data_IF_351176921307
#
_entry.id   IF_351176921307
#
_cell.length_a   1.000
_cell.length_b   1.000
_cell.length_c   1.000
_cell.angle_alpha   90.00
_cell.angle_beta   90.00
_cell.angle_gamma   90.00
#
_symmetry.space_group_name_H-M   'P 1'
#
loop_
_entity.id
_entity.type
_entity.pdbx_description
1 polymer ?
#
# COMPACT_ATOMS: atom_id res chain seq x y z
N UNK A 1 -21.35 18.65 3.84
CA UNK A 1 -20.12 17.35 4.15
C UNK A 1 -19.35 16.61 2.51
N UNK A 2 -17.99 17.08 2.30
CA UNK A 2 -17.34 17.26 1.04
C UNK A 2 -17.05 15.72 0.76
N UNK A 3 -17.52 15.75 -0.56
CA UNK A 3 -17.66 13.75 -1.32
C UNK A 3 -16.84 13.63 -0.69
N UNK A 4 -15.30 13.92 -0.89
CA UNK A 4 -13.91 13.46 -0.56
C UNK A 4 -13.98 12.84 0.60
N UNK A 5 -14.34 13.30 1.86
CA UNK A 5 -14.36 13.12 3.07
C UNK A 5 -15.52 11.94 3.20
N UNK A 6 -16.29 11.61 3.10
CA UNK A 6 -17.21 10.44 2.67
C UNK A 6 -16.48 9.53 1.94
N UNK A 7 -16.06 9.56 0.97
CA UNK A 7 -15.35 8.45 0.52
C UNK A 7 -13.59 8.10 1.60
N UNK A 8 -13.03 9.05 2.17
CA UNK A 8 -12.12 8.89 2.99
C UNK A 8 -12.68 7.61 4.15
N UNK A 9 -13.84 8.33 5.05
CA UNK A 9 -14.52 7.62 5.93
C UNK A 9 -14.59 6.16 5.72
N UNK A 10 -15.54 5.86 4.46
CA UNK A 10 -15.67 4.44 3.97
C UNK A 10 -14.95 3.82 3.83
N UNK A 11 -13.89 4.23 3.02
CA UNK A 11 -12.40 3.68 2.89
C UNK A 11 -11.81 3.19 4.45
N UNK A 12 -11.51 3.91 5.08
CA UNK A 12 -10.95 3.95 6.60
C UNK A 12 -11.85 2.25 7.23
N UNK A 13 -13.11 2.46 6.78
CA UNK A 13 -14.16 1.53 7.59
C UNK A 13 -13.79 0.45 7.05
N UNK A 14 -13.71 0.22 5.72
CA UNK A 14 -13.29 -1.12 5.28
C UNK A 14 -12.11 -1.39 5.71
N UNK A 15 -11.10 -0.42 5.99
CA UNK A 15 -9.93 -1.01 6.04
C UNK A 15 -9.44 -1.51 7.58
N UNK A 16 -10.19 -1.09 8.65
CA UNK A 16 -10.44 -1.24 9.94
C UNK A 16 -11.15 -2.82 10.19
N UNK A 17 -12.19 -2.89 9.36
CA UNK A 17 -12.97 -4.57 9.02
C UNK A 17 -11.78 -5.36 8.32
N UNK A 18 -10.74 -5.26 7.96
CA UNK A 18 -9.69 -6.06 7.15
C UNK A 18 -9.59 -7.05 8.25
N UNK A 19 -9.15 -8.16 7.78
CA UNK A 19 -8.97 -9.84 8.63
C UNK A 19 -7.28 -9.11 9.40
N UNK A 20 -6.44 -8.89 8.98
CA UNK A 20 -5.24 -8.72 9.68
C UNK A 20 -5.45 -7.51 10.28
N UNK A 21 -5.69 -6.41 10.44
CA UNK A 21 -5.89 -5.57 10.92
C UNK A 21 -6.51 -5.76 12.47
N UNK A 22 -7.75 -6.46 12.38
CA UNK A 22 -8.38 -7.04 12.96
C UNK A 22 -7.60 -8.08 14.37
N UNK A 23 -6.94 -8.95 13.45
CA UNK A 23 -5.73 -9.94 13.85
C UNK A 23 -4.80 -9.31 14.94
N UNK A 24 -4.31 -8.20 14.33
CA UNK A 24 -3.17 -7.39 14.82
C UNK A 24 -3.86 -6.35 16.58
N UNK A 25 -4.98 -5.99 16.06
CA UNK A 25 -5.43 -5.43 17.24
C UNK A 25 -5.74 -6.47 18.11
N UNK A 26 -6.74 -7.64 18.26
CA UNK A 26 -6.46 -8.88 19.34
C UNK A 26 -5.66 -9.30 19.91
N UNK A 27 -4.39 -9.14 19.13
CA UNK A 27 -2.77 -9.46 19.60
C UNK A 27 -2.00 -8.37 20.32
N UNK A 28 -2.33 -7.28 20.71
CA UNK A 28 -2.11 -5.85 21.14
C UNK A 28 -2.71 -6.27 22.93
N UNK A 29 -2.56 -6.46 23.86
CA UNK A 29 -2.84 -6.93 25.08
C UNK A 29 -3.06 -5.48 25.82
N UNK A 30 -2.09 -4.24 25.71
CA UNK A 30 -2.33 -3.29 26.05
C UNK A 30 -3.04 -2.64 25.35
N UNK A 31 -3.92 -1.76 26.55
CA UNK A 31 -4.69 -0.89 25.85
C UNK A 31 -4.13 0.55 25.04
N UNK A 32 -3.48 1.03 25.81
CA UNK A 32 -2.91 2.27 25.34
C UNK A 32 -1.49 2.01 24.40
N UNK A 33 -1.13 0.33 24.26
CA UNK A 33 -0.66 0.80 22.97
C UNK A 33 -1.18 0.37 21.74
N UNK A 34 -3.01 -0.69 22.01
CA UNK A 34 -3.96 -0.74 20.69
C UNK A 34 -4.53 0.93 20.59
N UNK A 35 -4.49 2.08 21.06
CA UNK A 35 -5.05 3.36 20.50
C UNK A 35 -3.90 3.55 20.10
N UNK A 36 -2.77 3.70 20.77
CA UNK A 36 -1.41 4.49 19.62
C UNK A 36 -1.77 3.56 17.98
N UNK A 37 -1.57 2.11 17.95
CA UNK A 37 -1.10 1.36 16.61
C UNK A 37 -3.01 1.79 15.91
N UNK A 38 -4.22 2.20 16.68
CA UNK A 38 -5.62 2.15 15.98
C UNK A 38 -5.25 4.06 15.13
N UNK A 39 -4.93 4.78 16.54
CA UNK A 39 -4.57 6.13 16.05
C UNK A 39 -3.59 6.86 14.78
N UNK A 40 -2.51 5.98 14.80
CA UNK A 40 -1.17 5.82 13.90
C UNK A 40 -1.38 5.34 12.60
N UNK A 41 -2.33 3.90 12.42
CA UNK A 41 -3.04 3.61 11.27
C UNK A 41 -3.82 4.66 10.23
N UNK A 42 -5.19 4.82 11.07
CA UNK A 42 -5.70 6.36 10.58
C UNK A 42 -5.56 6.69 10.12
N UNK A 43 -4.57 7.62 10.75
CA UNK A 43 -3.41 9.01 10.35
C UNK A 43 -3.14 8.68 9.52
N UNK A 44 -2.58 7.68 9.17
CA UNK A 44 -1.35 7.08 7.58
C UNK A 44 -2.81 6.44 6.55
N UNK A 45 -3.79 6.10 6.42
CA UNK A 45 -4.58 5.68 5.52
C UNK A 45 -5.79 6.49 5.42
N UNK A 46 -6.12 8.04 6.23
CA UNK A 46 -7.00 8.72 5.83
C UNK A 46 -7.71 9.50 4.95
N UNK A 47 -6.37 9.67 4.27
CA UNK A 47 -6.60 10.09 2.87
C UNK A 47 -6.52 9.91 1.86
N UNK A 48 -6.20 8.18 1.72
CA UNK A 48 -5.82 7.33 0.99
C UNK A 48 -6.78 6.51 0.37
N UNK A 49 -8.03 6.64 0.33
CA UNK A 49 -8.97 5.82 -0.06
C UNK A 49 -8.88 4.73 -1.34
N UNK A 50 -7.99 4.81 -2.13
CA UNK A 50 -7.17 4.15 -3.14
C UNK A 50 -6.41 2.88 -2.63
N UNK A 51 -6.15 2.98 -1.69
CA UNK A 51 -5.09 1.84 -1.22
C UNK A 51 -5.95 0.19 -1.82
N UNK A 52 -4.59 -0.37 -2.15
CA UNK A 52 -4.86 -2.04 -2.28
C UNK A 52 -4.37 -2.69 -0.66
N UNK A 53 -4.86 -4.01 -1.09
CA UNK A 53 -4.55 -5.43 0.40
C UNK A 53 -3.52 -4.77 0.91
N UNK A 54 -2.36 -4.66 -0.23
CA UNK A 54 -0.66 -4.93 0.47
C UNK A 54 -0.73 -3.53 0.72
N UNK A 55 -0.61 -2.60 0.09
CA UNK A 55 -0.36 -1.08 0.81
C UNK A 55 -1.07 -1.53 2.09
N UNK A 56 -1.89 -1.47 2.66
CA UNK A 56 -3.11 -1.66 3.81
C UNK A 56 -2.05 -1.84 4.67
N UNK A 57 -1.56 -3.92 4.34
CA UNK A 57 -1.23 -4.83 4.94
C UNK A 57 0.44 -3.84 5.59
N UNK A 58 0.70 -2.70 4.63
CA UNK A 58 2.23 -2.24 4.77
C UNK A 58 1.81 -0.92 6.17
N UNK A 59 0.58 -0.74 5.93
CA UNK A 59 0.24 0.91 6.83
C UNK A 59 0.01 0.07 8.33
N UNK A 60 -0.17 -1.43 8.37
CA UNK A 60 -0.58 -1.86 9.09
C UNK A 60 0.95 -2.19 10.11
N UNK A 61 1.83 -2.80 9.20
CA UNK A 61 3.12 -3.02 9.61
C UNK A 61 4.17 -1.56 10.18
N UNK A 62 3.65 -0.21 9.30
CA UNK A 62 4.30 0.95 9.84
C UNK A 62 3.80 1.31 11.12
N UNK A 63 2.54 1.23 11.50
CA UNK A 63 1.78 1.01 12.90
C UNK A 63 1.90 0.69 13.77
N UNK A 64 2.50 -1.04 14.06
CA UNK A 64 3.36 -1.67 14.20
C UNK A 64 4.50 -1.22 15.15
N UNK A 65 5.49 -0.74 14.21
CA UNK A 65 7.07 0.06 14.14
C UNK A 65 6.75 1.14 14.86
N UNK A 66 5.76 1.79 15.30
CA UNK A 66 5.71 3.02 16.21
C UNK A 66 5.09 2.48 17.58
N UNK A 67 4.31 1.26 17.69
CA UNK A 67 4.16 0.83 19.14
C UNK A 67 5.36 0.30 19.52
N UNK A 68 6.31 -0.57 19.07
CA UNK A 68 7.66 -0.96 19.28
C UNK A 68 8.28 -0.27 19.53
N UNK A 69 8.49 1.24 18.97
CA UNK A 69 9.48 2.21 19.10
C UNK A 69 8.88 3.48 20.85
N UNK A 70 7.41 2.91 20.89
CA UNK A 70 6.87 3.59 22.21
C UNK A 70 7.36 2.67 23.25
N UNK A 71 7.55 0.89 23.09
CA UNK A 71 7.53 -0.17 23.87
C UNK A 71 9.38 0.50 24.28
N UNK A 72 10.15 0.32 23.61
CA UNK A 72 11.51 0.48 23.40
C UNK A 72 11.96 1.60 24.27
N UNK A 73 11.18 2.62 24.26
CA UNK A 73 11.24 4.12 24.83
C UNK A 73 11.05 3.76 26.32
N UNK A 74 9.59 3.17 26.16
CA UNK A 74 9.43 3.16 28.05
C UNK A 74 10.42 2.54 28.24
N UNK A 75 11.27 1.50 28.22
CA UNK A 75 12.00 0.37 28.56
C UNK A 75 13.11 0.94 28.55
N UNK A 76 13.61 1.87 28.52
CA UNK A 76 14.44 2.78 28.21
C UNK A 76 14.47 3.59 29.57
N UNK A 77 13.05 4.55 29.98
CA UNK A 77 13.10 5.39 30.77
C UNK A 77 13.02 4.55 31.80
N UNK A 78 12.12 3.45 31.89
CA UNK A 78 12.51 2.97 33.51
C UNK A 78 14.40 2.18 33.56
N UNK A 79 14.93 1.96 32.95
CA UNK A 79 16.32 1.26 32.74
C UNK A 79 17.46 2.91 33.46
N UNK A 80 16.86 3.95 32.94
CA UNK A 80 17.38 4.91 33.22
C UNK A 80 16.91 5.77 34.49
N UNK A 81 15.50 5.55 34.73
CA UNK A 81 15.42 5.51 36.49
C UNK A 81 16.15 4.93 37.10
N UNK A 82 15.70 3.15 37.20
CA UNK A 82 16.63 2.50 37.77
C UNK A 82 17.93 2.51 38.14
N UNK A 83 19.07 3.01 37.06
CA UNK A 83 20.21 3.47 37.01
C UNK A 83 20.69 4.63 37.65
N UNK A 84 19.67 5.53 38.06
CA UNK A 84 19.86 6.71 38.88
C UNK A 84 19.38 6.60 40.60
N UNK A 85 18.79 5.29 41.02
CA UNK A 85 18.14 4.90 41.89
C UNK A 85 19.55 3.76 42.45
N UNK A 86 20.63 3.33 41.55
CA UNK A 86 21.13 2.33 41.89
C UNK A 86 22.95 2.86 42.16
N UNK A 87 22.36 3.75 42.62
CA UNK A 87 24.34 4.40 42.60
C UNK A 87 24.76 4.27 43.80
N UNK A 88 25.18 2.79 44.24
CA UNK A 88 25.88 2.13 45.90
C UNK A 88 27.50 2.48 45.05
N UNK A 89 28.34 2.77 46.16
CA UNK A 89 29.94 2.25 46.19
C UNK A 89 30.36 1.24 46.61
N UNK A 90 29.27 0.28 46.53
CA UNK A 90 29.42 -1.17 47.33
C UNK A 90 29.98 -2.01 45.79
N UNK A 91 30.89 -3.17 45.93
CA UNK A 91 31.36 -3.96 44.93
C UNK A 91 30.00 -4.57 43.96
N UNK A 92 28.90 -4.85 44.39
CA UNK A 92 27.79 -5.63 44.48
C UNK A 92 26.81 -4.13 43.26
N UNK A 93 26.84 -2.79 44.29
CA UNK A 93 26.32 -2.07 43.37
C UNK A 93 26.85 -1.75 42.13
N UNK A 94 28.29 -1.41 42.06
CA UNK A 94 28.95 -1.46 40.69
C UNK A 94 28.56 -2.27 39.72
N UNK A 95 28.67 -3.55 40.07
CA UNK A 95 28.42 -4.88 38.72
C UNK A 95 26.62 -4.84 38.03
N UNK A 96 25.67 -4.48 39.39
CA UNK A 96 24.61 -3.93 38.91
C UNK A 96 24.10 -2.53 38.02
N UNK A 97 24.92 -2.00 38.11
CA UNK A 97 25.21 0.07 37.62
C UNK A 97 25.86 -0.90 36.05
N UNK A 98 26.85 -1.32 36.10
CA UNK A 98 27.15 -1.86 34.86
C UNK A 98 26.24 -2.90 34.29
N UNK A 99 25.55 -3.24 34.54
CA UNK A 99 24.79 -4.17 33.70
C UNK A 99 23.63 -3.36 33.71
N UNK A 100 23.04 -2.59 34.25
CA UNK A 100 22.12 -1.61 33.69
C UNK A 100 22.26 -0.71 32.35
N UNK A 101 23.65 -0.33 32.78
CA UNK A 101 24.31 0.75 31.40
C UNK A 101 24.63 -0.56 30.60
N UNK A 102 25.05 -1.59 30.34
CA UNK A 102 24.84 -2.57 29.22
C UNK A 102 23.48 -2.62 28.48
N UNK A 103 22.19 -3.04 29.50
CA UNK A 103 21.06 -3.25 28.91
C UNK A 103 20.42 -1.77 28.50
N UNK A 104 20.61 -0.85 29.09
CA UNK A 104 20.51 0.66 28.41
C UNK A 104 21.15 1.20 27.45
N UNK A 105 22.40 0.52 26.79
CA UNK A 105 22.83 0.54 25.56
C UNK A 105 22.35 -0.28 24.58
N UNK A 106 22.05 -1.34 24.86
CA UNK A 106 21.40 -2.55 23.43
C UNK A 106 19.42 -2.04 23.43
N UNK A 107 19.26 -1.01 24.56
CA UNK A 107 17.90 -0.62 24.60
C UNK A 107 18.01 0.11 23.50
N UNK A 108 19.01 1.32 23.69
CA UNK A 108 19.11 2.01 23.00
C UNK A 108 19.35 1.94 21.20
N UNK A 109 20.73 0.75 20.85
CA UNK A 109 20.62 0.59 19.77
C UNK A 109 19.58 -0.07 19.54
N UNK A 110 18.46 -1.31 19.91
CA UNK A 110 17.11 -1.68 19.37
C UNK A 110 15.94 -0.62 18.66
N UNK A 111 16.14 0.79 19.39
CA UNK A 111 15.51 1.88 19.71
C UNK A 111 15.74 2.44 18.22
N UNK A 112 16.93 2.69 17.89
CA UNK A 112 18.00 3.36 17.02
C UNK A 112 17.30 2.45 15.16
N UNK A 113 17.59 1.27 15.55
CA UNK A 113 17.19 0.11 14.72
C UNK A 113 15.97 0.01 13.70
N UNK A 114 15.01 -0.27 14.98
CA UNK A 114 13.58 -0.12 14.93
C UNK A 114 12.76 1.81 14.16
N UNK A 115 13.77 2.77 14.49
CA UNK A 115 13.28 3.99 13.77
C UNK A 115 14.08 4.11 12.63
N UNK A 116 15.20 3.22 12.20
CA UNK A 116 15.67 3.19 10.97
C UNK A 116 14.84 2.65 10.40
N UNK A 117 13.97 1.57 10.45
CA UNK A 117 12.77 0.63 9.75
C UNK A 117 11.49 1.58 9.25
N UNK A 118 10.98 1.80 10.72
CA UNK A 118 10.13 2.45 10.49
C UNK A 118 10.60 3.80 9.52
N UNK A 119 11.71 4.83 9.17
CA UNK A 119 12.09 5.71 8.34
C UNK A 119 12.02 5.10 6.91
N UNK A 120 12.55 3.94 6.67
CA UNK A 120 12.32 3.16 5.61
C UNK A 120 11.65 2.97 4.69
N UNK A 121 10.10 2.36 5.43
CA UNK A 121 8.98 2.12 5.37
C UNK A 121 8.65 3.37 4.82
N UNK A 122 8.23 4.40 5.41
CA UNK A 122 7.78 5.60 5.21
C UNK A 122 8.13 6.41 4.13
N UNK A 123 9.30 5.81 3.31
CA UNK A 123 9.82 6.77 2.68
C UNK A 123 9.90 5.80 1.44
N UNK A 124 9.55 4.49 1.48
CA UNK A 124 9.32 3.37 0.62
C UNK A 124 7.47 3.94 -0.06
N UNK A 125 7.14 3.60 1.46
CA UNK A 125 5.60 4.05 0.97
C UNK A 125 4.93 5.24 0.19
N UNK A 126 5.94 6.58 0.49
CA UNK A 126 5.73 7.90 0.28
C UNK A 126 6.37 8.41 -1.16
N UNK A 127 7.01 7.21 -1.57
CA UNK A 127 7.85 7.16 -3.23
C UNK A 127 6.86 6.15 -4.00
N UNK A 128 6.41 5.28 -3.19
CA UNK A 128 5.36 4.22 -4.36
C UNK A 128 4.21 5.21 -4.27
N UNK A 129 3.29 5.72 -3.80
CA UNK A 129 2.51 6.78 -4.13
C UNK A 129 2.54 7.65 -5.06
N UNK A 130 3.59 8.39 -5.22
CA UNK A 130 4.33 9.64 -5.77
C UNK A 130 4.25 8.94 -7.55
N UNK A 131 4.52 7.50 -7.34
CA UNK A 131 4.91 7.00 -8.67
C UNK A 131 3.15 6.62 -9.31
N UNK A 132 2.29 5.86 -8.59
CA UNK A 132 1.32 5.87 -8.16
C UNK A 132 0.29 7.12 -9.14
N UNK A 133 1.02 8.36 -7.89
CA UNK A 133 -0.61 9.40 -8.99
C UNK A 133 0.45 9.94 -10.49
N UNK A 134 1.54 9.48 -10.19
CA UNK A 134 2.00 9.87 -11.48
C UNK A 134 1.73 9.49 -12.75
N UNK A 135 1.10 8.01 -12.69
CA UNK A 135 1.09 7.26 -13.80
C UNK A 135 -0.45 7.81 -13.40
N UNK A 136 -1.27 7.83 -12.50
CA UNK A 136 -2.67 7.99 -13.26
C UNK A 136 -2.83 9.72 -13.79
N UNK A 137 -2.06 10.68 -13.39
CA UNK A 137 -1.61 11.75 -13.89
C UNK A 137 -1.21 11.91 -15.44
N UNK A 138 -0.76 11.02 -15.56
CA UNK A 138 0.14 10.89 -16.92
C UNK A 138 -1.30 10.04 -17.66
N UNK A 139 -2.17 8.66 -17.40
CA UNK A 139 -3.38 8.11 -18.11
C UNK A 139 -4.51 9.49 -17.99
N UNK A 140 -4.50 10.17 -17.38
CA UNK A 140 -5.73 11.55 -17.22
C UNK A 140 -5.88 12.03 -18.33
N UNK A 141 -4.26 12.32 -18.63
CA UNK A 141 -3.79 13.12 -19.34
C UNK A 141 -3.86 12.99 -20.74
N UNK A 142 -3.72 11.64 -20.99
CA UNK A 142 -3.78 10.87 -22.60
C UNK A 142 -4.74 10.74 -22.69
N UNK A 143 -5.98 10.53 -21.47
CA UNK A 143 -7.54 10.40 -21.44
C UNK A 143 -7.73 11.87 -22.44
N UNK A 144 -7.77 12.81 -21.75
CA UNK A 144 -8.05 14.51 -22.06
C UNK A 144 -7.75 14.03 -23.27
N UNK A 145 -6.38 14.27 -24.02
CA UNK A 145 -6.14 14.33 -25.37
C UNK A 145 -7.25 13.44 -25.94
N UNK A 146 -7.07 11.89 -26.07
CA UNK A 146 -8.54 11.49 -26.77
C UNK A 146 -9.21 11.93 -26.74
N UNK A 147 -9.74 12.60 -25.67
CA UNK A 147 -11.23 12.67 -25.57
C UNK A 147 -11.77 14.23 -26.62
N UNK A 148 -10.39 14.79 -26.65
CA UNK A 148 -10.30 16.22 -27.41
C UNK A 148 -10.43 15.74 -29.07
N UNK A 149 -9.07 15.02 -29.32
CA UNK A 149 -9.20 13.82 -30.49
C UNK A 149 -10.65 13.69 -31.40
N UNK A 150 -11.04 13.06 -30.50
CA UNK A 150 -12.65 12.38 -30.73
C UNK A 150 -13.59 13.76 -30.85
N UNK A 151 -13.31 14.49 -30.03
CA UNK A 151 -14.59 15.64 -30.29
C UNK A 151 -14.04 16.28 -31.93
N UNK A 152 -12.62 16.45 -32.32
CA UNK A 152 -12.98 17.28 -33.58
C UNK A 152 -13.78 16.28 -34.85
N UNK A 153 -14.33 16.21 -35.41
CA UNK A 153 -15.08 15.29 -36.38
C UNK A 153 -14.52 14.95 -37.61
N UNK A 154 -13.22 15.82 -37.93
CA UNK A 154 -12.34 15.53 -38.84
C UNK A 154 -11.70 14.16 -38.56
N UNK A 155 -11.06 14.44 -37.17
CA UNK A 155 -10.16 13.28 -36.70
C UNK A 155 -10.97 12.22 -36.12
N UNK A 156 -12.41 12.42 -35.72
CA UNK A 156 -13.25 10.99 -35.36
C UNK A 156 -13.03 10.47 -36.62
N UNK A 157 -13.63 11.23 -37.81
CA UNK A 157 -13.72 10.12 -39.20
C UNK A 157 -12.94 9.67 -39.56
N UNK A 158 -11.55 10.21 -39.77
CA UNK A 158 -10.34 9.69 -39.61
C UNK A 158 -9.86 8.37 -39.00
N UNK A 159 -10.30 8.28 -37.40
CA UNK A 159 -10.23 7.15 -36.94
C UNK A 159 -11.06 6.38 -37.12
N UNK A 160 -12.19 6.32 -37.25
CA UNK A 160 -13.38 5.32 -38.37
C UNK A 160 -12.78 4.54 -39.05
N UNK A 161 -12.13 5.19 -40.29
CA UNK A 161 -11.75 4.89 -41.62
C UNK A 161 -10.30 4.13 -40.99
N UNK A 162 -9.32 4.44 -40.15
CA UNK A 162 -8.60 3.75 -39.85
C UNK A 162 -8.97 2.39 -39.22
N UNK A 163 -9.72 2.60 -38.30
CA UNK A 163 -10.17 1.09 -37.90
C UNK A 163 -11.33 0.19 -38.66
N UNK A 164 -11.83 0.30 -39.43
CA UNK A 164 -12.39 -0.19 -40.45
C UNK A 164 -11.14 -1.09 -41.59
N UNK A 165 -10.85 -0.14 -42.00
CA UNK A 165 -9.49 -0.54 -42.85
C UNK A 165 -8.41 -1.70 -41.93
N UNK A 166 -8.10 -1.42 -41.09
CA UNK A 166 -7.31 -2.40 -39.45
C UNK A 166 -8.43 -3.95 -39.52
N UNK A 167 -10.11 -3.42 -39.37
CA UNK A 167 -10.87 -4.92 -39.22
C UNK A 167 -11.15 -5.44 -40.38
N UNK A 168 -10.77 -4.56 -42.32
CA UNK A 168 -10.78 -5.70 -42.92
C UNK A 168 -9.48 -6.35 -43.25
N UNK A 169 -8.72 -6.22 -42.59
CA UNK A 169 -7.40 -6.89 -42.99
C UNK A 169 -6.77 -7.62 -41.66
N UNK A 170 -7.92 -7.76 -40.62
CA UNK A 170 -7.89 -8.53 -39.50
C UNK A 170 -8.72 -9.62 -40.18
N UNK A 171 -10.14 -9.45 -40.58
CA UNK A 171 -10.76 -10.08 -41.70
C UNK A 171 -10.05 -11.07 -42.69
N UNK A 172 -9.30 -10.57 -43.26
CA UNK A 172 -9.09 -10.97 -44.74
C UNK A 172 -7.56 -12.10 -44.20
N UNK A 173 -6.65 -12.03 -43.03
CA UNK A 173 -5.96 -12.37 -42.62
C UNK A 173 -6.86 -13.82 -42.21
N UNK A 174 -8.12 -13.77 -41.06
CA UNK A 174 -8.81 -14.80 -40.39
C UNK A 174 -8.98 -15.61 -41.36
N UNK A 175 -9.49 -14.89 -42.47
CA UNK A 175 -10.17 -16.20 -43.57
C UNK A 175 -9.37 -16.95 -44.33
N UNK A 176 -7.63 -16.33 -44.57
CA UNK A 176 -6.70 -17.04 -45.18
C UNK A 176 -5.85 -18.67 -43.99
N UNK A 177 -6.49 -18.23 -43.07
CA UNK A 177 -6.16 -19.33 -42.08
C UNK A 177 -6.79 -20.49 -41.87
N UNK A 178 -6.54 -21.80 -42.90
CA UNK A 178 -7.07 -22.77 -43.45
C UNK A 178 -7.70 -23.61 -41.77
N UNK A 179 -6.74 -23.63 -40.74
CA UNK A 179 -7.06 -24.08 -39.48
C UNK A 179 -7.92 -23.48 -38.34
N UNK A 180 -8.05 -22.35 -38.74
CA UNK A 180 -8.65 -21.08 -37.92
C UNK A 180 -10.33 -21.44 -37.29
N UNK A 181 -10.65 -22.26 -38.32
CA UNK A 181 -12.20 -22.55 -37.66
C UNK A 181 -12.26 -23.93 -36.37
N UNK A 182 -11.14 -25.01 -36.82
CA UNK A 182 -11.36 -25.90 -36.03
C UNK A 182 -10.51 -25.57 -34.80
N UNK A 183 -9.59 -24.99 -34.68
CA UNK A 183 -8.85 -24.39 -33.00
C UNK A 183 -9.93 -23.40 -32.51
N UNK A 184 -10.59 -22.32 -33.21
CA UNK A 184 -11.55 -21.74 -32.82
C UNK A 184 -12.49 -22.05 -31.86
N UNK A 185 -13.14 -23.24 -32.68
CA UNK A 185 -14.03 -24.31 -32.40
C UNK A 185 -13.47 -25.28 -31.22
N UNK A 186 -12.79 -25.76 -31.18
CA UNK A 186 -12.13 -26.54 -29.75
C UNK A 186 -11.93 -26.20 -28.61
N UNK A 187 -11.32 -24.87 -28.97
CA UNK A 187 -10.71 -23.60 -27.73
C UNK A 187 -11.89 -22.81 -26.89
N UNK A 188 -12.48 -22.52 -28.01
CA UNK A 188 -13.71 -21.32 -27.53
C UNK A 188 -14.96 -21.89 -27.59
N UNK A 189 -15.68 -22.64 -28.31
CA UNK A 189 -17.02 -23.85 -29.04
C UNK A 189 -17.64 -22.63 -29.56
N UNK A 190 -16.69 -21.87 -30.22
CA UNK A 190 -17.45 -20.07 -30.94
C UNK A 190 -16.84 -20.76 -32.55
N UNK A 191 -18.33 -20.71 -33.48
CA UNK A 191 -17.69 -21.19 -34.71
C UNK A 191 -17.43 -19.56 -35.94
N UNK A 192 -16.74 -19.84 -37.24
CA UNK A 192 -16.38 -18.99 -37.89
C UNK A 192 -17.14 -17.70 -38.48
N UNK A 193 -18.54 -18.01 -38.50
CA UNK A 193 -19.37 -17.28 -38.90
C UNK A 193 -19.98 -16.69 -37.41
N UNK A 194 -19.94 -16.96 -36.04
CA UNK A 194 -20.68 -16.52 -35.09
C UNK A 194 -19.35 -14.77 -34.87
N UNK A 195 -18.13 -15.39 -35.20
CA UNK A 195 -16.86 -14.26 -35.26
C UNK A 195 -17.31 -13.00 -35.85
N UNK A 196 -17.54 -13.34 -36.93
CA UNK A 196 -17.93 -12.51 -37.77
C UNK A 196 -19.47 -11.67 -37.80
N UNK A 197 -20.17 -12.06 -37.07
CA UNK A 197 -21.96 -11.30 -37.01
C UNK A 197 -22.12 -10.58 -35.64
N UNK A 198 -20.47 -10.58 -35.12
CA UNK A 198 -20.82 -9.69 -34.11
C UNK A 198 -19.76 -8.34 -34.31
#
# INVERSE_FOLDING_TARGET
MDMRKKDSVAAVKKFLSAPRFVEMVSMITNVKHREVFETEFVKAVYNKPDLNSDEVNLYIGLALEYVTLIEIRQQITILNDRLAESMSDDEEGRKFTMSLSEALKDKTSAYNHCLERTLKMTRSLSGDRIKKLEKQALANQSLAQFIELVQDEKERRRMILIAKAEEFKVKEKIQELENFSELFVEVYGIGKEEVFSL
#
